data_IF_304197776152
#
_entry.id   IF_304197776152
#
_cell.length_a   1.000
_cell.length_b   1.000
_cell.length_c   1.000
_cell.angle_alpha   90.00
_cell.angle_beta   90.00
_cell.angle_gamma   90.00
#
_symmetry.space_group_name_H-M   'P 1'
#
loop_
_entity.id
_entity.type
_entity.pdbx_description
1 polymer ?
#
# COMPACT_ATOMS: atom_id res chain seq x y z
N UNK A 1 -8.57 -45.67 47.20
CA UNK A 1 -8.08 -44.69 46.20
C UNK A 1 -8.66 -44.88 44.60
N UNK A 2 -8.16 -46.01 44.30
CA UNK A 2 -8.12 -46.40 42.71
C UNK A 2 -9.55 -46.23 42.37
N UNK A 3 -10.80 -46.25 42.84
CA UNK A 3 -12.18 -46.51 42.08
C UNK A 3 -12.47 -45.24 41.79
N UNK A 4 -12.39 -44.04 42.81
CA UNK A 4 -12.67 -42.60 42.57
C UNK A 4 -12.08 -41.97 41.15
N UNK A 5 -10.87 -42.41 40.87
CA UNK A 5 -10.01 -41.78 40.05
C UNK A 5 -10.36 -42.57 38.80
N UNK A 6 -11.16 -43.72 38.56
CA UNK A 6 -11.78 -44.53 37.43
C UNK A 6 -12.83 -43.88 37.36
N UNK A 7 -13.98 -43.89 37.60
CA UNK A 7 -14.82 -42.59 37.85
C UNK A 7 -14.78 -41.55 37.18
N UNK A 8 -14.05 -41.13 37.85
CA UNK A 8 -14.11 -39.70 36.82
C UNK A 8 -13.07 -39.30 35.79
N UNK A 9 -12.15 -40.37 35.47
CA UNK A 9 -11.13 -40.49 34.52
C UNK A 9 -11.40 -39.58 33.19
N UNK A 10 -12.94 -40.05 32.51
CA UNK A 10 -12.95 -39.01 31.85
C UNK A 10 -13.46 -37.71 31.61
N UNK A 11 -14.15 -37.14 32.71
CA UNK A 11 -14.12 -35.94 32.71
C UNK A 11 -12.43 -35.02 33.45
N UNK A 12 -11.74 -35.47 33.97
CA UNK A 12 -10.47 -35.07 34.40
C UNK A 12 -10.11 -35.47 32.53
N UNK A 13 -9.92 -36.01 32.02
CA UNK A 13 -9.48 -36.21 30.55
C UNK A 13 -9.79 -34.69 30.02
N UNK A 14 -11.03 -35.01 29.71
CA UNK A 14 -11.88 -33.63 29.30
C UNK A 14 -11.45 -32.00 29.45
N UNK A 15 -11.25 -32.11 30.70
CA UNK A 15 -10.39 -30.71 31.68
C UNK A 15 -9.50 -30.76 30.88
N UNK A 16 -8.59 -31.11 30.97
CA UNK A 16 -7.26 -30.89 30.63
C UNK A 16 -7.21 -30.89 29.33
N UNK A 17 -7.66 -31.12 28.08
CA UNK A 17 -8.41 -31.15 26.93
C UNK A 17 -8.20 -29.99 26.82
N UNK A 18 -9.72 -29.30 27.35
CA UNK A 18 -10.29 -28.47 27.17
C UNK A 18 -8.99 -27.34 27.71
N UNK A 19 -8.62 -27.43 28.74
CA UNK A 19 -7.37 -26.49 29.46
C UNK A 19 -5.89 -26.45 28.44
N UNK A 20 -6.10 -27.36 27.72
CA UNK A 20 -4.92 -27.55 26.49
C UNK A 20 -5.38 -26.45 25.54
N UNK A 21 -6.37 -26.63 24.70
CA UNK A 21 -6.89 -26.07 23.74
C UNK A 21 -7.45 -24.66 24.20
N UNK A 22 -7.51 -24.19 25.32
CA UNK A 22 -7.66 -22.99 25.54
C UNK A 22 -6.29 -22.13 25.94
N UNK A 23 -5.16 -22.81 26.29
CA UNK A 23 -3.71 -22.45 26.67
C UNK A 23 -3.42 -22.25 24.83
N UNK A 24 -3.62 -23.25 24.18
CA UNK A 24 -3.03 -23.22 22.53
C UNK A 24 -3.22 -21.72 21.68
N UNK A 25 -4.67 -21.74 22.40
CA UNK A 25 -5.80 -20.46 21.96
C UNK A 25 -4.73 -19.17 22.20
N UNK A 26 -4.85 -19.15 23.32
CA UNK A 26 -4.28 -18.04 24.23
C UNK A 26 -2.99 -17.22 23.37
N UNK A 27 -1.87 -18.74 23.65
CA UNK A 27 -0.34 -18.35 23.26
C UNK A 27 -0.16 -18.27 21.90
N UNK A 28 -1.52 -18.08 20.91
CA UNK A 28 -1.26 -18.20 19.72
C UNK A 28 -0.28 -18.66 18.70
N UNK A 29 0.55 -19.71 18.99
CA UNK A 29 1.76 -20.22 18.44
C UNK A 29 2.01 -19.83 17.09
N UNK A 30 2.55 -19.84 16.32
CA UNK A 30 3.35 -20.04 14.95
C UNK A 30 2.06 -20.81 14.06
N UNK A 31 2.73 -22.11 14.43
CA UNK A 31 1.65 -22.96 13.61
C UNK A 31 0.15 -23.24 13.72
N UNK A 32 -0.40 -22.63 14.68
CA UNK A 32 -1.71 -22.35 14.85
C UNK A 32 -2.50 -21.88 13.98
N UNK A 33 -1.53 -19.99 14.09
CA UNK A 33 -1.99 -19.00 13.12
C UNK A 33 -1.76 -19.86 11.74
N UNK A 34 -0.93 -20.60 11.22
CA UNK A 34 -0.58 -21.00 9.66
C UNK A 34 -1.80 -22.14 9.54
N UNK A 35 -2.52 -22.92 10.27
CA UNK A 35 -3.28 -23.92 10.23
C UNK A 35 -4.71 -23.28 9.91
N UNK A 36 -4.85 -21.84 10.60
CA UNK A 36 -5.85 -20.71 10.58
C UNK A 36 -6.26 -20.33 9.30
N UNK A 37 -4.88 -19.62 8.67
CA UNK A 37 -4.91 -19.14 7.10
C UNK A 37 -5.04 -20.31 6.79
N UNK A 38 -4.47 -21.58 6.46
CA UNK A 38 -4.78 -22.36 5.49
C UNK A 38 -6.12 -22.55 5.46
N UNK A 39 -7.07 -22.99 6.78
CA UNK A 39 -8.41 -23.16 6.36
C UNK A 39 -9.62 -22.72 6.08
N UNK A 40 -8.97 -20.73 6.07
CA UNK A 40 -9.90 -19.72 5.95
C UNK A 40 -9.10 -19.69 4.33
N UNK A 41 -8.38 -20.20 3.58
CA UNK A 41 -8.05 -20.18 1.97
C UNK A 41 -8.68 -21.23 1.67
N UNK A 42 -8.79 -22.00 2.51
CA UNK A 42 -9.72 -23.70 1.89
C UNK A 42 -11.33 -23.31 2.16
N UNK A 43 -11.31 -22.77 2.75
CA UNK A 43 -13.16 -22.17 2.89
C UNK A 43 -13.44 -21.27 1.93
N UNK A 44 -12.54 -19.98 1.84
CA UNK A 44 -12.59 -19.32 0.45
C UNK A 44 -12.66 -20.03 -0.88
N UNK A 45 -11.84 -20.92 -0.82
CA UNK A 45 -12.38 -21.85 -2.04
C UNK A 45 -13.39 -22.76 -2.35
N UNK A 46 -14.57 -23.37 -1.18
CA UNK A 46 -14.99 -23.68 -1.51
C UNK A 46 -16.68 -23.07 -1.33
N UNK A 47 -16.56 -21.68 -0.45
CA UNK A 47 -17.61 -21.13 -0.40
C UNK A 47 -16.80 -19.92 -0.94
N UNK A 48 -16.96 -19.44 -1.99
CA UNK A 48 -16.17 -17.98 -2.64
C UNK A 48 -17.67 -16.94 -2.34
N UNK A 49 -17.07 -15.58 -1.73
CA UNK A 49 -17.33 -14.69 -1.72
C UNK A 49 -18.17 -14.43 -2.87
N UNK A 50 -19.64 -13.76 -2.96
CA UNK A 50 -20.05 -13.41 -4.55
C UNK A 50 -19.62 -11.92 -4.65
N UNK A 51 -19.10 -11.97 -5.42
CA UNK A 51 -18.56 -10.71 -6.13
C UNK A 51 -19.85 -9.87 -6.07
N UNK A 52 -19.96 -8.65 -5.49
CA UNK A 52 -20.81 -8.04 -5.76
C UNK A 52 -20.07 -6.73 -6.70
N UNK A 53 -20.73 -6.23 -8.06
CA UNK A 53 -20.68 -5.52 -8.46
C UNK A 53 -19.91 -4.08 -7.83
N UNK A 54 -17.96 -4.18 -7.97
CA UNK A 54 -17.38 -3.48 -7.06
C UNK A 54 -17.28 -2.13 -7.61
N UNK A 55 -17.89 -0.95 -6.76
CA UNK A 55 -17.47 0.54 -7.58
C UNK A 55 -16.31 1.05 -7.61
N UNK A 56 -15.34 0.24 -7.25
CA UNK A 56 -13.94 0.30 -7.38
C UNK A 56 -13.47 -0.30 -8.26
N UNK A 57 -12.56 0.57 -9.36
CA UNK A 57 -11.25 -0.36 -10.48
C UNK A 57 -10.11 -0.72 -9.86
N UNK A 58 -9.49 -1.69 -9.90
CA UNK A 58 -8.29 -2.02 -10.09
C UNK A 58 -7.59 -1.51 -11.49
N UNK A 59 -6.53 -0.80 -11.37
CA UNK A 59 -5.69 -0.59 -12.44
C UNK A 59 -4.38 -1.64 -12.17
N UNK A 60 -4.31 -2.02 -12.78
CA UNK A 60 -3.01 -3.26 -12.36
C UNK A 60 -1.45 -3.04 -13.55
N UNK A 61 -0.38 -2.68 -12.65
CA UNK A 61 0.88 -2.86 -13.77
C UNK A 61 1.31 -4.44 -13.89
N UNK A 62 1.00 -5.17 -14.96
CA UNK A 62 0.80 -6.56 -15.00
C UNK A 62 2.42 -6.64 -16.48
N UNK A 63 2.43 -7.70 -16.53
CA UNK A 63 3.05 -8.59 -17.70
C UNK A 63 3.18 -7.70 -18.91
N UNK A 64 1.87 -7.57 -19.28
CA UNK A 64 1.55 -6.95 -20.60
C UNK A 64 1.80 -5.35 -20.61
N UNK A 65 1.70 -4.70 -19.78
CA UNK A 65 2.08 -3.25 -19.52
C UNK A 65 3.98 -3.26 -19.28
N UNK A 66 3.97 -4.13 -18.42
CA UNK A 66 5.71 -3.85 -19.28
C UNK A 66 6.39 -4.55 -20.14
N UNK A 67 5.52 -5.30 -20.97
CA UNK A 67 6.07 -5.67 -22.39
C UNK A 67 6.32 -4.47 -22.99
N UNK A 68 5.19 -3.89 -23.06
CA UNK A 68 4.76 -2.33 -23.67
C UNK A 68 5.55 -1.12 -22.89
N UNK A 69 5.63 -0.89 -22.01
CA UNK A 69 5.87 0.66 -21.42
C UNK A 69 7.38 0.31 -20.54
N UNK A 70 8.39 -1.24 -21.02
CA UNK A 70 9.33 -1.35 -20.49
C UNK A 70 9.80 -1.79 -18.69
N UNK A 71 10.24 -1.95 -18.42
CA UNK A 71 10.58 -2.12 -17.01
C UNK A 71 10.44 -0.67 -15.94
N UNK A 72 9.48 -1.46 -15.03
CA UNK A 72 9.33 -0.30 -13.88
C UNK A 72 10.48 0.13 -13.04
N UNK A 73 10.46 1.24 -12.16
CA UNK A 73 9.64 2.40 -12.20
C UNK A 73 9.71 3.19 -13.93
N UNK A 74 8.55 3.32 -14.11
CA UNK A 74 8.55 4.25 -15.19
C UNK A 74 8.50 5.55 -14.77
N UNK A 75 8.52 6.80 -16.03
CA UNK A 75 8.93 8.27 -15.92
C UNK A 75 7.36 8.75 -15.62
N UNK A 76 6.88 9.39 -14.77
CA UNK A 76 6.02 10.37 -14.26
C UNK A 76 5.72 11.41 -15.57
N UNK A 77 6.20 10.83 -17.04
CA UNK A 77 5.18 11.36 -17.84
C UNK A 77 3.96 9.95 -18.49
N UNK A 78 4.64 8.81 -18.52
CA UNK A 78 3.33 7.72 -18.14
C UNK A 78 2.72 7.54 -17.22
N UNK A 79 3.28 7.91 -16.17
CA UNK A 79 1.87 8.22 -14.92
C UNK A 79 1.17 9.48 -15.26
N UNK A 80 1.56 10.38 -15.92
CA UNK A 80 0.87 11.92 -15.98
C UNK A 80 -0.54 10.80 -17.21
N UNK A 81 0.12 10.36 -18.40
CA UNK A 81 -0.89 9.77 -19.34
C UNK A 81 -2.15 8.41 -18.84
N UNK A 82 -1.87 8.13 -17.50
CA UNK A 82 -2.33 6.88 -17.11
C UNK A 82 -3.50 8.21 -16.15
N UNK A 83 -3.38 8.69 -15.37
CA UNK A 83 -4.63 9.13 -15.00
C UNK A 83 -4.91 10.49 -15.67
N UNK A 84 -4.72 10.88 -17.04
CA UNK A 84 -5.32 11.62 -17.76
C UNK A 84 -6.06 10.92 -18.34
N UNK A 85 -5.93 9.57 -19.00
CA UNK A 85 -6.84 8.63 -19.15
C UNK A 85 -8.10 8.10 -18.77
N UNK A 86 -7.56 7.80 -17.11
CA UNK A 86 -8.37 7.42 -16.10
C UNK A 86 -9.77 8.84 -15.55
N UNK A 87 -9.23 9.60 -16.27
CA UNK A 87 -9.62 10.99 -16.03
C UNK A 87 -11.39 11.29 -16.67
N UNK A 88 -10.37 10.78 -18.09
CA UNK A 88 -11.75 10.55 -19.22
C UNK A 88 -13.04 9.85 -18.95
N UNK A 89 -13.01 8.78 -17.62
CA UNK A 89 -14.22 8.19 -17.18
C UNK A 89 -14.75 8.77 -16.01
N UNK A 90 -13.91 9.84 -15.30
CA UNK A 90 -14.54 10.81 -14.93
C UNK A 90 -15.17 10.22 -13.57
N UNK A 91 -14.02 9.48 -12.76
CA UNK A 91 -13.78 8.70 -11.50
C UNK A 91 -14.42 9.37 -10.58
N UNK A 92 -14.83 8.96 -9.35
CA UNK A 92 -14.81 9.99 -8.11
C UNK A 92 -13.79 10.58 -7.27
N UNK A 93 -12.52 9.41 -7.05
CA UNK A 93 -11.43 9.33 -6.89
C UNK A 93 -10.49 8.41 -7.22
N UNK A 94 -9.13 8.58 -7.58
CA UNK A 94 -8.13 8.04 -8.09
C UNK A 94 -7.33 7.77 -7.05
N UNK A 95 -6.83 6.61 -6.52
CA UNK A 95 -5.89 6.04 -5.14
C UNK A 95 -4.62 5.82 -6.24
N UNK A 96 -3.35 5.83 -5.96
CA UNK A 96 -1.91 5.16 -5.93
C UNK A 96 -1.20 4.89 -4.94
N UNK A 97 -1.47 3.23 -5.47
CA UNK A 97 -0.68 3.29 -4.36
C UNK A 97 0.67 2.92 -4.66
N UNK A 98 1.44 3.93 -4.86
CA UNK A 98 2.73 4.07 -5.44
C UNK A 98 3.27 4.89 -4.49
N UNK A 99 4.56 4.90 -3.93
CA UNK A 99 5.56 6.10 -3.52
C UNK A 99 6.32 6.73 -4.63
N UNK A 100 6.04 8.42 -4.67
CA UNK A 100 7.16 8.71 -5.60
C UNK A 100 7.59 10.42 -4.61
N UNK A 101 8.83 9.30 -3.82
CA UNK A 101 9.87 9.75 -2.95
C UNK A 101 10.90 10.58 -3.47
N UNK A 102 11.19 10.32 -4.73
CA UNK A 102 12.37 10.58 -5.72
C UNK A 102 11.78 11.21 -7.11
N UNK A 103 12.90 12.47 -7.40
CA UNK A 103 12.60 12.68 -8.63
C UNK A 103 12.45 12.23 -9.78
N UNK A 104 12.07 12.10 -11.00
CA UNK A 104 12.09 11.55 -12.20
C UNK A 104 13.64 11.70 -12.56
N UNK A 105 14.04 10.56 -12.59
CA UNK A 105 15.41 10.60 -13.33
C UNK A 105 15.57 10.18 -14.87
N UNK A 106 14.26 10.10 -14.79
CA UNK A 106 14.13 10.10 -16.95
C UNK A 106 13.76 11.67 -16.71
N UNK A 107 13.44 12.51 -16.57
CA UNK A 107 12.93 13.61 -16.12
C UNK A 107 14.21 14.33 -17.57
N UNK A 108 13.92 15.17 -18.21
CA UNK A 108 15.40 16.08 -18.46
C UNK A 108 16.13 17.03 -17.99
N UNK A 109 15.94 17.36 -16.99
CA UNK A 109 16.69 18.46 -16.37
C UNK A 109 17.44 17.51 -15.35
N UNK A 110 17.08 15.91 -14.97
CA UNK A 110 17.93 15.31 -14.22
C UNK A 110 18.50 14.25 -15.45
N UNK A 111 18.24 14.39 -16.68
CA UNK A 111 19.31 13.89 -17.53
C UNK A 111 20.26 14.41 -17.60
N UNK A 112 20.03 15.78 -17.87
CA UNK A 112 20.92 16.86 -18.21
C UNK A 112 21.64 16.96 -16.48
N UNK A 113 21.64 16.87 -15.41
CA UNK A 113 22.48 16.46 -14.35
C UNK A 113 23.15 15.51 -14.26
N UNK A 114 22.82 14.31 -14.36
CA UNK A 114 23.30 13.19 -14.00
C UNK A 114 24.68 13.12 -15.90
N UNK A 115 24.34 12.95 -16.89
CA UNK A 115 25.51 13.24 -17.59
C UNK A 115 26.47 14.21 -17.79
N UNK A 116 25.99 15.44 -17.00
CA UNK A 116 26.87 16.67 -17.10
C UNK A 116 26.61 17.45 -18.07
N UNK A 117 25.70 17.04 -18.87
CA UNK A 117 25.28 17.86 -20.36
C UNK A 117 25.48 19.59 -20.21
N UNK A 118 26.03 20.40 -21.43
CA UNK A 118 26.76 21.67 -21.41
C UNK A 118 25.15 22.14 -21.93
N UNK A 119 24.47 23.16 -21.69
CA UNK A 119 23.68 23.96 -21.80
C UNK A 119 23.16 23.97 -23.76
N UNK A 120 24.68 24.02 -24.41
CA UNK A 120 24.88 24.27 -25.97
C UNK A 120 23.90 23.39 -26.83
N UNK A 121 24.32 22.37 -25.61
CA UNK A 121 24.18 20.70 -26.84
C UNK A 121 22.73 20.21 -26.27
N UNK A 122 22.47 20.67 -25.71
CA UNK A 122 20.93 20.41 -24.83
C UNK A 122 20.03 21.17 -25.31
N UNK A 123 19.82 22.05 -25.76
CA UNK A 123 18.95 23.29 -25.96
C UNK A 123 17.35 22.97 -26.08
N UNK A 124 17.32 22.02 -27.18
CA UNK A 124 16.02 20.84 -27.19
C UNK A 124 15.43 20.22 -25.93
N UNK A 125 16.28 19.59 -24.95
CA UNK A 125 15.87 19.13 -23.94
C UNK A 125 15.78 20.20 -22.68
N UNK A 126 15.93 20.81 -23.03
CA UNK A 126 16.09 21.87 -22.11
C UNK A 126 14.29 23.06 -21.93
N UNK A 127 13.82 22.50 -23.36
CA UNK A 127 13.05 23.19 -23.62
C UNK A 127 11.53 22.16 -23.30
N UNK A 128 11.62 20.72 -23.13
CA UNK A 128 11.19 19.66 -22.60
C UNK A 128 10.71 19.95 -21.00
N UNK A 129 9.06 19.85 -20.92
CA UNK A 129 8.85 20.06 -19.82
C UNK A 129 9.54 19.29 -18.59
N UNK A 130 9.39 19.49 -17.79
CA UNK A 130 9.83 18.00 -16.64
C UNK A 130 8.78 17.40 -16.68
N UNK A 131 8.91 16.07 -16.16
CA UNK A 131 7.86 15.04 -16.04
C UNK A 131 7.39 14.98 -14.59
N UNK A 132 8.23 15.66 -13.44
CA UNK A 132 7.07 15.69 -12.52
C UNK A 132 6.02 16.75 -12.31
N UNK A 133 6.52 17.78 -12.92
CA UNK A 133 5.90 19.29 -13.88
C UNK A 133 4.34 18.15 -14.49
N UNK A 134 4.67 18.06 -15.26
CA UNK A 134 2.85 17.05 -15.67
C UNK A 134 2.75 16.10 -15.13
N UNK A 135 3.17 15.78 -14.69
CA UNK A 135 2.51 14.89 -13.80
C UNK A 135 1.74 15.34 -12.44
N UNK A 136 2.07 16.51 -11.84
CA UNK A 136 1.62 17.07 -10.55
C UNK A 136 0.48 17.85 -11.15
N UNK A 137 0.45 18.44 -12.64
CA UNK A 137 -0.71 19.13 -13.23
C UNK A 137 -1.82 17.77 -13.40
N UNK A 138 -1.65 16.83 -13.65
CA UNK A 138 -2.32 15.91 -14.12
C UNK A 138 -3.43 15.65 -12.07
N UNK A 139 -2.62 15.21 -12.06
CA UNK A 139 -2.99 15.31 -10.18
C UNK A 139 -3.96 16.15 -9.68
N UNK A 140 -3.06 17.66 -9.74
CA UNK A 140 -4.21 18.83 -10.05
C UNK A 140 -5.60 18.57 -10.39
N UNK A 141 -5.41 18.10 -11.46
CA UNK A 141 -6.79 18.15 -12.18
C UNK A 141 -7.35 17.39 -12.07
N UNK A 142 -7.01 16.03 -11.11
CA UNK A 142 -7.81 15.12 -11.03
C UNK A 142 -8.32 14.71 -9.14
N UNK A 143 -8.92 13.90 -8.90
CA UNK A 143 -9.62 13.80 -6.99
C UNK A 143 -8.70 12.60 -7.19
N UNK A 144 -7.07 12.80 -7.06
CA UNK A 144 -6.41 11.65 -6.34
C UNK A 144 -5.29 11.72 -5.14
N UNK A 145 -5.79 10.77 -4.50
CA UNK A 145 -4.90 10.36 -3.57
C UNK A 145 -3.75 9.67 -3.30
N UNK A 146 -2.53 9.93 -2.85
CA UNK A 146 -0.92 9.73 -3.22
C UNK A 146 -1.18 8.61 -1.72
N UNK A 147 0.15 7.63 -2.22
CA UNK A 147 0.25 6.78 -0.85
C UNK A 147 1.54 7.24 -0.22
N UNK A 148 1.06 7.38 1.33
CA UNK A 148 2.18 7.42 2.21
C UNK A 148 2.57 6.30 3.54
N UNK A 149 4.06 6.14 3.30
CA UNK A 149 4.61 5.14 4.28
C UNK A 149 4.85 5.63 5.86
N UNK A 150 3.83 4.75 7.40
CA UNK A 150 4.63 5.19 8.65
C UNK A 150 5.67 4.67 8.11
N UNK A 151 6.93 5.14 9.07
CA UNK A 151 8.60 4.64 9.06
C UNK A 151 8.65 5.06 11.08
N UNK A 152 9.54 3.82 11.18
CA UNK A 152 9.82 4.37 12.65
C UNK A 152 11.49 4.76 12.48
N UNK A 153 12.25 4.49 11.29
CA UNK A 153 13.52 5.21 11.07
C UNK A 153 13.36 6.72 10.02
N UNK A 154 14.19 7.00 10.58
CA UNK A 154 14.44 8.85 9.79
C UNK A 154 15.20 8.44 8.40
N UNK A 155 14.37 8.54 7.52
CA UNK A 155 15.00 8.42 6.04
C UNK A 155 15.33 9.72 5.29
N UNK A 156 16.19 9.76 3.91
CA UNK A 156 16.17 10.93 3.18
C UNK A 156 14.55 10.94 2.30
N UNK A 157 14.12 11.85 3.17
CA UNK A 157 12.96 12.45 2.20
C UNK A 157 11.40 12.20 3.47
N UNK A 158 12.22 11.64 4.76
CA UNK A 158 10.82 11.39 5.62
C UNK A 158 10.71 12.97 6.40
N UNK A 159 9.79 13.27 6.11
CA UNK A 159 9.42 14.41 7.13
C UNK A 159 7.90 14.21 8.06
N UNK A 160 7.93 15.20 8.89
CA UNK A 160 6.82 15.67 9.69
C UNK A 160 5.75 16.59 9.02
N UNK A 161 4.96 15.10 8.25
CA UNK A 161 3.73 16.02 7.58
C UNK A 161 2.50 15.60 8.26
N UNK A 162 2.07 16.52 8.45
CA UNK A 162 0.70 16.73 9.28
C UNK A 162 -0.32 16.07 8.12
N UNK A 163 -1.09 15.12 8.01
CA UNK A 163 -1.95 14.32 7.16
C UNK A 163 -2.51 15.81 6.94
N UNK A 164 -2.56 16.23 4.90
CA UNK A 164 -3.89 16.90 4.73
C UNK A 164 -5.36 16.55 4.56
N UNK A 165 -5.49 15.08 4.86
CA UNK A 165 -6.76 14.94 4.64
C UNK A 165 -7.32 15.01 6.06
N UNK A 166 -8.76 15.77 5.94
CA UNK A 166 -9.59 15.85 7.47
C UNK A 166 -10.32 14.34 7.87
N UNK A 167 -9.77 13.97 9.25
CA UNK A 167 -10.17 12.66 10.10
C UNK A 167 -11.43 12.75 10.89
N UNK A 168 -12.51 11.66 10.77
CA UNK A 168 -13.43 11.97 11.61
C UNK A 168 -12.93 11.04 12.21
N UNK A 169 -13.37 10.84 13.35
CA UNK A 169 -13.81 9.42 14.29
C UNK A 169 -14.81 9.63 14.87
N UNK A 170 -15.28 8.18 14.77
CA UNK A 170 -16.86 7.98 15.76
C UNK A 170 -16.98 6.33 16.14
N UNK A 171 -17.32 7.35 17.50
CA UNK A 171 -16.85 6.14 18.70
C UNK A 171 -16.02 5.86 19.67
N UNK A 172 -15.15 6.87 19.58
CA UNK A 172 -13.49 6.57 20.17
C UNK A 172 -12.24 7.54 19.65
N UNK A 173 -11.49 7.50 20.47
CA UNK A 173 -9.95 8.06 20.20
C UNK A 173 -9.07 6.51 18.89
N UNK A 174 -9.15 6.54 17.58
CA UNK A 174 -8.88 5.67 16.95
C UNK A 174 -7.07 5.09 17.10
N UNK A 175 -6.47 6.38 17.97
CA UNK A 175 -5.42 6.02 18.03
C UNK A 175 -4.57 5.01 19.19
N UNK A 176 -5.53 4.17 20.03
CA UNK A 176 -5.44 3.44 20.77
C UNK A 176 -5.89 2.00 20.33
N UNK A 177 -5.88 2.16 19.07
CA UNK A 177 -5.75 0.86 18.20
C UNK A 177 -4.91 0.53 16.82
N UNK A 178 -4.34 1.82 16.66
CA UNK A 178 -3.58 1.94 15.37
C UNK A 178 -1.74 1.84 15.60
N UNK A 179 -1.40 1.96 15.14
CA UNK A 179 0.43 1.92 14.68
C UNK A 179 0.25 3.05 14.87
N UNK A 180 1.31 3.86 15.71
CA UNK A 180 1.80 5.18 15.26
C UNK A 180 3.44 5.13 14.91
N UNK A 181 3.62 6.16 14.18
CA UNK A 181 4.93 6.26 13.05
C UNK A 181 5.61 7.23 13.49
N UNK A 182 6.76 7.84 14.12
CA UNK A 182 7.76 8.76 13.96
C UNK A 182 7.82 9.28 13.31
N UNK A 183 8.06 9.38 11.70
CA UNK A 183 8.33 9.31 10.44
C UNK A 183 7.00 8.73 9.62
N UNK A 184 6.95 9.93 8.34
CA UNK A 184 6.41 9.15 7.33
C UNK A 184 7.11 9.50 5.96
N UNK A 185 6.99 8.12 4.77
CA UNK A 185 7.82 8.75 3.52
C UNK A 185 6.49 9.09 2.97
N UNK A 186 6.64 9.87 1.98
CA UNK A 186 5.45 10.21 0.88
C UNK A 186 6.20 10.22 -0.32
N UNK A 187 5.30 11.72 -1.25
CA UNK A 187 5.85 11.55 -2.34
C UNK A 187 6.47 12.90 -2.47
N UNK A 188 6.99 13.34 -3.11
CA UNK A 188 7.86 14.87 -3.26
C UNK A 188 6.83 15.74 -3.08
N UNK A 189 7.42 17.17 -2.20
CA UNK A 189 6.67 18.10 -2.02
C UNK A 189 5.81 18.69 -3.19
N UNK A 190 6.75 18.85 -4.57
CA UNK A 190 5.80 19.06 -5.59
C UNK A 190 4.71 18.84 -6.04
N UNK A 191 4.29 16.95 -5.37
CA UNK A 191 3.63 16.28 -5.94
C UNK A 191 2.28 16.33 -4.93
N UNK A 192 2.32 17.03 -4.23
CA UNK A 192 1.18 17.12 -2.80
C UNK A 192 0.65 18.59 -3.03
#
# INVERSE_FOLDING_TARGET
MTNLFYKYKNYITFFILLFFLIGLKTVNPSFVKTISFLSFDLYQKIIPLKKKSSEVVIVDINEKSLKKFGQFPWSRSVFAKIIENINTTKPKAIGLDIFFSEKDKQSPEEIIKSYNLVPTDVIELQNIRGHDEIFREQLEKSNSVIAVLGSNVSSHGSYDRSAKAKFFSKGGDPKEFTFSYPYSIGSLEKLE
#
